data_IF_668383684118
#
_entry.id   IF_668383684118
#
_cell.length_a   1.000
_cell.length_b   1.000
_cell.length_c   1.000
_cell.angle_alpha   90.00
_cell.angle_beta   90.00
_cell.angle_gamma   90.00
#
_symmetry.space_group_name_H-M   'P 1'
#
loop_
_entity.id
_entity.type
_entity.pdbx_description
1 polymer ?
#
# COMPACT_ATOMS: atom_id res chain seq x y z
N UNK A 1 10.24 8.85 -12.94
CA UNK A 1 8.92 8.52 -11.70
C UNK A 1 9.01 7.32 -12.11
N UNK A 2 8.70 6.58 -13.44
CA UNK A 2 8.18 5.03 -13.49
C UNK A 2 9.26 4.13 -12.74
N UNK A 3 10.88 4.04 -12.24
CA UNK A 3 11.59 3.54 -11.63
C UNK A 3 11.26 3.25 -10.06
N UNK A 4 10.81 4.33 -9.53
CA UNK A 4 9.88 4.19 -7.83
C UNK A 4 8.66 3.45 -8.23
N UNK A 5 7.80 3.87 -9.31
CA UNK A 5 6.69 3.21 -9.80
C UNK A 5 6.65 1.79 -9.45
N UNK A 6 7.74 0.97 -10.19
CA UNK A 6 8.49 -0.23 -10.63
C UNK A 6 8.85 -0.94 -9.38
N UNK A 7 9.15 -0.08 -8.73
CA UNK A 7 10.25 -0.51 -7.33
C UNK A 7 9.75 -0.42 -5.86
N UNK A 8 8.07 0.46 -6.17
CA UNK A 8 7.59 0.24 -5.10
C UNK A 8 7.42 -0.46 -4.09
N UNK A 9 7.69 -2.09 -4.12
CA UNK A 9 7.13 -3.26 -3.34
C UNK A 9 8.54 -3.79 -3.50
N UNK A 10 9.48 -3.04 -3.32
CA UNK A 10 11.01 -3.97 -3.19
C UNK A 10 11.21 -3.81 -1.94
N UNK A 11 10.68 -3.45 -0.90
CA UNK A 11 10.55 -3.56 0.32
C UNK A 11 9.76 -5.16 1.10
N UNK A 12 9.08 -5.38 -0.19
CA UNK A 12 8.73 -6.79 0.74
C UNK A 12 9.06 -7.75 -0.32
N UNK A 13 10.52 -7.87 -0.70
CA UNK A 13 11.10 -8.82 -1.11
C UNK A 13 11.14 -10.30 -0.58
N UNK A 14 11.30 -11.18 -0.94
CA UNK A 14 11.07 -12.63 0.07
C UNK A 14 9.53 -12.51 0.73
N UNK A 15 8.44 -12.17 0.10
CA UNK A 15 6.81 -12.30 0.79
C UNK A 15 6.25 -13.44 0.89
N UNK A 16 6.13 -14.08 2.08
CA UNK A 16 5.45 -15.21 2.19
C UNK A 16 4.15 -14.75 2.38
N UNK A 17 2.98 -14.73 1.03
CA UNK A 17 1.48 -14.26 1.31
C UNK A 17 0.90 -14.81 2.25
N UNK A 18 0.76 -16.40 2.38
CA UNK A 18 0.52 -17.03 3.07
C UNK A 18 0.91 -16.86 4.77
N UNK A 19 1.90 -16.94 4.86
CA UNK A 19 2.42 -16.05 6.30
C UNK A 19 1.84 -14.98 6.87
N UNK A 20 2.46 -14.06 5.59
CA UNK A 20 2.00 -12.47 5.74
C UNK A 20 0.46 -11.91 6.01
N UNK A 21 -0.53 -12.65 5.22
CA UNK A 21 -1.77 -12.77 5.56
C UNK A 21 -2.06 -13.12 6.83
N UNK A 22 -1.97 -14.57 7.08
CA UNK A 22 -2.47 -15.07 8.49
C UNK A 22 -2.18 -14.47 9.76
N UNK A 23 -0.84 -14.06 9.63
CA UNK A 23 -0.17 -12.72 10.80
C UNK A 23 -1.11 -11.88 10.62
N UNK A 24 -1.37 -11.19 9.47
CA UNK A 24 -1.51 -9.74 9.54
C UNK A 24 -3.63 -9.47 9.40
N UNK A 25 -4.24 -10.45 9.05
CA UNK A 25 -5.65 -10.88 9.22
C UNK A 25 -5.90 -11.53 10.59
N UNK A 26 -5.15 -12.38 11.96
CA UNK A 26 -4.80 -12.23 12.95
C UNK A 26 -4.69 -10.85 13.45
N UNK A 27 -4.19 -10.17 13.09
CA UNK A 27 -3.73 -8.84 13.84
C UNK A 27 -5.01 -7.98 14.27
N UNK A 28 -5.15 -7.74 12.73
CA UNK A 28 -6.61 -6.94 12.46
C UNK A 28 -7.61 -7.74 13.13
N UNK A 29 -8.13 -8.78 13.19
CA UNK A 29 -9.35 -9.55 14.10
C UNK A 29 -8.65 -9.08 15.45
N UNK A 30 -7.60 -9.13 15.97
CA UNK A 30 -7.49 -8.58 17.53
C UNK A 30 -7.75 -6.92 17.52
N UNK A 31 -7.57 -5.97 16.89
CA UNK A 31 -7.57 -5.14 16.53
C UNK A 31 -6.60 -4.25 16.79
N UNK A 32 -5.16 -5.16 16.58
CA UNK A 32 -3.52 -4.42 16.22
C UNK A 32 -3.67 -3.85 15.21
N UNK A 33 -2.73 -2.31 15.66
CA UNK A 33 -2.53 -1.50 14.54
C UNK A 33 -1.56 -2.15 13.46
N UNK A 34 -1.96 -2.36 12.20
CA UNK A 34 -1.24 -2.91 11.43
C UNK A 34 -0.65 -2.15 10.13
N UNK A 35 -0.68 -0.72 10.70
CA UNK A 35 0.65 0.58 10.05
C UNK A 35 1.92 0.79 10.65
N UNK A 36 2.49 1.21 10.27
CA UNK A 36 3.36 1.88 11.29
C UNK A 36 2.88 3.03 12.14
N UNK A 37 2.50 3.90 11.40
CA UNK A 37 1.99 5.11 11.77
C UNK A 37 1.25 4.72 12.77
N UNK A 38 0.45 4.03 12.70
CA UNK A 38 -1.17 3.58 13.72
C UNK A 38 -0.17 2.60 14.81
N UNK A 39 0.90 1.94 14.90
CA UNK A 39 1.43 1.24 15.89
C UNK A 39 2.61 2.81 16.58
N UNK A 40 2.52 3.34 16.05
CA UNK A 40 3.74 4.24 16.87
C UNK A 40 2.76 5.27 17.63
N UNK A 41 1.41 5.59 17.14
CA UNK A 41 0.46 6.23 17.71
C UNK A 41 -0.18 5.58 19.02
N UNK A 42 -0.39 3.82 19.16
CA UNK A 42 -0.79 3.24 20.35
C UNK A 42 0.63 2.85 21.07
N UNK A 43 1.71 2.70 20.68
CA UNK A 43 3.15 2.31 21.14
C UNK A 43 3.92 3.23 21.18
N UNK A 44 3.65 4.28 21.84
CA UNK A 44 4.47 5.62 21.57
C UNK A 44 6.19 5.68 22.34
N UNK A 45 6.37 4.46 23.73
CA UNK A 45 7.55 3.54 24.57
C UNK A 45 8.20 2.98 23.11
N UNK A 46 7.49 2.53 22.02
CA UNK A 46 8.49 1.63 20.95
C UNK A 46 9.54 2.33 20.27
N UNK A 47 10.91 1.99 20.55
CA UNK A 47 12.10 3.03 19.78
C UNK A 47 11.64 2.96 18.54
N UNK A 48 12.02 3.80 17.78
CA UNK A 48 12.41 3.53 16.13
C UNK A 48 13.46 2.56 16.07
N UNK A 49 12.88 2.14 14.95
CA UNK A 49 13.90 0.41 14.75
C UNK A 49 13.74 -0.67 15.30
N UNK A 50 12.73 -1.13 16.13
CA UNK A 50 12.33 -2.36 17.58
C UNK A 50 11.03 -2.63 16.92
N UNK A 51 10.18 -1.87 16.23
CA UNK A 51 8.50 -2.21 16.16
C UNK A 51 8.28 -3.61 16.08
N UNK A 52 9.61 -3.98 14.89
CA UNK A 52 9.16 -5.71 15.10
C UNK A 52 9.32 -6.20 16.30
N UNK A 53 10.41 -6.12 16.85
CA UNK A 53 10.56 -6.97 18.30
C UNK A 53 9.70 -6.58 19.51
N UNK A 54 9.08 -5.08 19.46
CA UNK A 54 7.92 -4.85 20.50
C UNK A 54 6.42 -5.73 19.94
N UNK A 55 6.22 -6.08 18.50
CA UNK A 55 5.49 -6.51 18.21
C UNK A 55 5.53 -7.84 18.66
N UNK A 56 6.35 -8.75 18.62
CA UNK A 56 6.62 -10.26 18.73
C UNK A 56 6.65 -10.51 20.23
N UNK A 57 7.25 -9.23 20.69
CA UNK A 57 7.55 -9.90 22.57
C UNK A 57 6.15 -9.50 22.78
N UNK A 58 5.13 -8.39 22.51
CA UNK A 58 3.53 -8.21 23.73
C UNK A 58 2.97 -9.22 22.85
N UNK A 59 2.89 -9.37 21.39
CA UNK A 59 1.66 -10.80 21.11
C UNK A 59 2.34 -11.75 20.80
N UNK A 60 3.43 -12.82 21.41
CA UNK A 60 3.94 -14.05 21.31
C UNK A 60 2.91 -15.01 21.67
N UNK A 61 2.64 -14.91 22.60
CA UNK A 61 1.57 -16.23 23.45
C UNK A 61 0.53 -15.57 22.45
N UNK A 62 -0.30 -14.77 22.30
CA UNK A 62 -1.94 -15.11 21.60
C UNK A 62 -1.68 -15.31 20.08
N UNK A 63 -0.18 -14.91 19.47
CA UNK A 63 0.23 -15.47 17.98
C UNK A 63 0.25 -17.08 17.92
N UNK A 64 1.25 -17.56 18.93
CA UNK A 64 1.55 -19.16 19.28
C UNK A 64 -0.42 -19.70 19.35
N UNK A 65 -0.67 -19.17 20.25
CA UNK A 65 -1.83 -19.87 20.65
C UNK A 65 -3.18 -19.46 19.41
N UNK A 66 -2.87 -18.57 18.16
CA UNK A 66 -3.70 -18.46 16.97
C UNK A 66 -3.23 -19.75 16.12
N UNK A 67 -1.94 -20.60 16.61
CA UNK A 67 -1.19 -21.46 15.45
C UNK A 67 -0.37 -20.50 14.59
N UNK A 68 0.46 -19.60 14.87
CA UNK A 68 1.02 -18.16 14.05
C UNK A 68 2.56 -19.05 14.70
N UNK A 69 3.77 -20.05 14.11
CA UNK A 69 4.68 -20.09 14.86
C UNK A 69 5.80 -18.84 14.66
N UNK A 70 6.52 -18.34 15.38
CA UNK A 70 7.22 -17.12 15.89
C UNK A 70 8.91 -18.08 15.33
N UNK A 71 9.27 -18.21 14.52
CA UNK A 71 10.23 -18.20 13.75
C UNK A 71 10.93 -17.18 13.04
N UNK A 72 11.75 -17.18 12.97
CA UNK A 72 13.09 -15.72 12.28
C UNK A 72 12.14 -15.62 11.00
N UNK A 73 11.71 -16.27 9.79
CA UNK A 73 10.72 -16.06 9.10
C UNK A 73 9.83 -15.21 9.24
N UNK A 74 8.89 -15.65 10.74
CA UNK A 74 7.53 -15.20 10.60
C UNK A 74 7.87 -13.48 11.28
N UNK A 75 8.95 -13.22 11.76
CA UNK A 75 9.82 -12.30 12.11
C UNK A 75 9.71 -11.63 11.08
N UNK A 76 10.87 -12.09 9.78
CA UNK A 76 10.53 -11.37 8.47
C UNK A 76 9.33 -10.66 8.23
N UNK A 77 8.02 -11.46 7.87
CA UNK A 77 6.82 -10.85 7.54
C UNK A 77 6.64 -10.22 8.53
N UNK A 78 6.61 -9.85 9.96
CA UNK A 78 6.24 -8.95 10.27
C UNK A 78 6.64 -7.37 10.15
N UNK A 79 8.39 -7.67 9.77
CA UNK A 79 9.42 -6.55 9.55
C UNK A 79 9.40 -5.77 8.01
N UNK A 80 8.35 -6.86 7.47
CA UNK A 80 7.83 -6.21 5.41
C UNK A 80 6.54 -4.95 5.67
N UNK A 81 6.05 -5.35 7.21
CA UNK A 81 5.18 -4.03 7.40
C UNK A 81 5.51 -3.14 8.33
N UNK A 82 5.84 -3.40 9.61
CA UNK A 82 6.23 -2.46 10.82
C UNK A 82 7.42 -1.69 10.18
N UNK A 83 8.45 -2.86 9.81
CA UNK A 83 9.77 -1.96 9.46
C UNK A 83 10.79 -2.13 7.88
N UNK A 84 9.43 -1.12 6.95
CA UNK A 84 8.91 -1.53 6.03
C UNK A 84 10.07 -0.46 5.25
N UNK A 85 10.74 0.76 5.84
CA UNK A 85 11.99 1.72 5.79
C UNK A 85 12.88 1.39 5.50
N UNK A 86 13.35 0.54 6.94
CA UNK A 86 14.65 -0.24 6.77
C UNK A 86 14.98 -1.61 5.81
N UNK A 87 14.04 -2.20 5.40
CA UNK A 87 13.68 -3.30 4.22
C UNK A 87 13.91 -2.80 3.13
N UNK A 88 13.22 -1.84 2.46
CA UNK A 88 13.09 -1.22 1.25
C UNK A 88 14.79 -0.34 1.43
N UNK A 89 15.16 0.28 2.18
CA UNK A 89 16.54 1.07 2.31
C UNK A 89 17.58 -0.19 1.76
N UNK A 90 17.56 -1.20 2.85
CA UNK A 90 18.50 -2.27 2.21
C UNK A 90 18.98 -2.82 1.45
N UNK A 91 17.36 -3.21 0.76
CA UNK A 91 16.92 -3.67 -0.47
C UNK A 91 17.73 -2.27 -1.93
N UNK A 92 17.14 -1.32 -1.54
CA UNK A 92 17.43 -0.46 -2.55
C UNK A 92 19.41 -0.45 -2.67
N UNK A 93 20.13 -0.83 -1.31
CA UNK A 93 21.61 -0.58 -1.24
C UNK A 93 21.95 -1.57 -2.26
N UNK A 94 21.71 -2.76 -2.37
CA UNK A 94 21.58 -3.98 -3.16
C UNK A 94 21.39 -3.51 -4.23
N UNK A 95 20.25 -3.18 -5.08
CA UNK A 95 20.00 -3.09 -5.78
C UNK A 95 20.53 -1.78 -7.08
N UNK A 96 20.67 -0.97 -6.05
CA UNK A 96 21.82 0.92 -6.98
C UNK A 96 23.00 0.67 -7.48
N UNK A 97 23.98 -0.60 -7.02
CA UNK A 97 24.77 -0.98 -8.42
C UNK A 97 24.33 -1.16 -9.87
N UNK A 98 23.56 -2.31 -9.77
CA UNK A 98 22.47 -2.80 -10.89
C UNK A 98 22.33 -1.48 -11.88
N UNK A 99 21.38 -0.71 -10.79
CA UNK A 99 20.81 0.66 -11.71
C UNK A 99 21.44 2.02 -12.44
N UNK A 100 23.05 1.91 -11.81
CA UNK A 100 24.12 2.53 -12.10
C UNK A 100 24.25 1.56 -13.59
N UNK A 101 24.73 0.63 -13.88
CA UNK A 101 24.84 -0.33 -15.13
C UNK A 101 23.95 0.17 -15.87
N UNK A 102 22.72 0.45 -15.73
CA UNK A 102 21.17 0.86 -16.17
C UNK A 102 21.09 2.07 -16.68
N UNK A 103 22.37 2.95 -16.13
CA UNK A 103 22.24 4.55 -16.45
C UNK A 103 21.25 5.07 -15.56
N UNK A 104 20.68 4.55 -14.75
CA UNK A 104 19.41 4.82 -13.78
C UNK A 104 20.06 5.54 -12.90
N UNK A 105 20.32 7.29 -12.30
CA UNK A 105 20.39 7.71 -11.23
C UNK A 105 19.20 7.28 -9.98
N UNK A 106 19.65 6.76 -8.89
CA UNK A 106 18.87 6.97 -7.99
C UNK A 106 18.89 8.29 -7.19
N UNK A 107 17.92 8.98 -7.04
CA UNK A 107 17.58 10.37 -6.32
C UNK A 107 16.90 10.71 -4.99
N UNK A 108 16.96 11.06 -3.75
CA UNK A 108 16.67 10.79 -2.40
C UNK A 108 14.79 10.96 -2.56
N UNK A 109 14.19 11.63 -3.52
CA UNK A 109 12.57 11.68 -3.49
C UNK A 109 12.01 10.66 -4.15
N UNK A 110 12.78 9.41 -4.91
CA UNK A 110 12.52 8.48 -5.51
C UNK A 110 12.04 7.24 -4.12
N UNK A 111 13.04 7.74 -2.84
CA UNK A 111 12.84 6.99 -2.06
C UNK A 111 11.86 7.53 -0.90
N UNK A 112 11.53 8.52 -0.67
CA UNK A 112 10.53 9.54 -0.80
C UNK A 112 9.11 9.04 -0.63
N UNK A 113 8.59 8.82 -1.97
CA UNK A 113 7.36 8.89 -2.74
C UNK A 113 7.13 7.59 -2.16
N UNK A 114 8.11 6.23 -2.29
CA UNK A 114 7.81 5.00 -2.03
C UNK A 114 7.34 4.76 -0.59
N UNK A 115 7.98 5.73 0.42
CA UNK A 115 7.64 5.28 2.01
C UNK A 115 6.68 6.67 2.17
N UNK A 116 5.70 6.82 1.41
CA UNK A 116 5.04 7.77 1.38
C UNK A 116 3.45 7.30 2.55
N UNK A 117 3.25 6.02 1.49
CA UNK A 117 1.90 5.57 2.53
C UNK A 117 2.38 5.08 4.06
N UNK A 118 3.34 4.67 4.47
CA UNK A 118 3.36 3.90 5.51
C UNK A 118 4.07 4.96 6.60
N UNK A 119 4.32 6.08 6.06
CA UNK A 119 5.89 7.66 6.71
C UNK A 119 5.52 8.86 5.81
N UNK A 120 4.02 9.17 6.10
CA UNK A 120 3.87 10.26 5.56
C UNK A 120 4.62 11.50 5.92
N UNK A 121 5.09 11.42 7.42
CA UNK A 121 6.19 12.66 7.36
C UNK A 121 7.60 12.49 7.15
N UNK A 122 8.24 11.84 6.23
CA UNK A 122 8.81 11.62 5.36
C UNK A 122 8.99 12.75 4.44
N UNK A 123 7.72 13.26 4.12
CA UNK A 123 7.75 14.37 2.99
C UNK A 123 7.00 15.49 3.56
N UNK A 124 6.97 16.09 5.01
CA UNK A 124 7.29 17.08 5.52
C UNK A 124 8.70 17.89 4.71
N UNK A 125 8.55 19.52 4.47
CA UNK A 125 9.29 19.87 3.89
C UNK A 125 9.67 19.31 2.52
N UNK A 126 9.50 18.43 1.92
CA UNK A 126 9.66 18.19 0.21
C UNK A 126 8.46 19.38 -0.47
N UNK A 127 9.05 19.61 -1.81
CA UNK A 127 8.88 20.03 -2.76
C UNK A 127 7.58 19.86 -2.86
N UNK A 128 6.33 20.34 -3.63
CA UNK A 128 4.80 20.39 -3.80
C UNK A 128 5.11 19.17 -4.49
N UNK A 129 5.89 19.01 -5.68
CA UNK A 129 5.59 17.77 -7.11
C UNK A 129 6.11 16.67 -6.46
N UNK A 130 7.10 16.02 -5.08
CA UNK A 130 7.57 15.11 -4.69
C UNK A 130 5.85 14.79 -3.89
N UNK A 131 5.25 15.60 -3.13
CA UNK A 131 3.82 15.23 -2.29
C UNK A 131 3.07 14.70 -3.91
N UNK A 132 2.96 15.10 -4.17
CA UNK A 132 1.59 15.19 -5.86
C UNK A 132 2.16 13.62 -6.40
N UNK A 133 3.56 13.64 -6.18
CA UNK A 133 4.11 12.16 -7.32
C UNK A 133 4.00 10.93 -6.02
N UNK A 134 3.88 11.44 -4.74
CA UNK A 134 3.86 10.28 -3.74
C UNK A 134 1.65 10.20 -3.20
N UNK A 135 1.35 10.72 -3.61
CA UNK A 135 -0.10 11.19 -3.87
C UNK A 135 -0.64 10.11 -5.06
N UNK A 136 -0.12 10.51 -6.26
CA UNK A 136 -0.68 9.75 -7.15
C UNK A 136 -0.13 8.28 -7.24
N UNK A 137 0.44 7.86 -6.15
CA UNK A 137 1.55 6.45 -6.04
C UNK A 137 0.45 5.95 -5.29
N UNK A 138 0.22 6.43 -4.35
CA UNK A 138 -0.28 6.13 -2.91
C UNK A 138 -1.87 5.29 -4.03
N UNK A 139 -2.46 6.08 -4.26
CA UNK A 139 -3.49 6.47 -4.83
C UNK A 139 -3.67 5.68 -5.73
N UNK A 140 -2.80 5.30 -7.02
CA UNK A 140 -2.82 4.06 -8.16
C UNK A 140 -2.53 2.88 -7.39
N UNK A 141 -1.82 2.36 -6.43
CA UNK A 141 -1.25 1.71 -5.30
C UNK A 141 -2.66 0.89 -4.83
N UNK A 142 -3.35 1.71 -4.05
CA UNK A 142 -4.78 1.58 -3.29
C UNK A 142 -5.81 1.07 -3.84
N UNK A 143 -6.02 2.42 -5.04
CA UNK A 143 -6.87 1.26 -6.46
C UNK A 143 -6.99 -0.41 -6.84
N UNK A 144 -5.66 -0.26 -7.52
CA UNK A 144 -5.47 -1.47 -7.71
C UNK A 144 -5.56 -2.64 -6.46
N UNK A 145 -5.35 -2.48 -5.41
CA UNK A 145 -5.35 -3.63 -4.40
C UNK A 145 -6.71 -3.69 -3.66
N UNK A 146 -7.81 -2.68 -4.08
CA UNK A 146 -9.44 -2.63 -3.33
C UNK A 146 -9.84 -3.14 -4.47
N UNK A 147 -9.66 -2.52 -6.16
CA UNK A 147 -10.46 -2.93 -7.61
C UNK A 147 -10.15 -4.36 -7.97
N UNK A 148 -9.29 -4.90 -7.40
CA UNK A 148 -8.81 -6.31 -8.19
C UNK A 148 -8.57 -7.27 -6.79
N UNK A 149 -9.68 -8.48 -7.18
CA UNK A 149 -9.11 -9.69 -6.11
C UNK A 149 -7.59 -10.51 -7.04
N UNK A 150 -6.68 -10.00 -6.48
CA UNK A 150 -5.53 -10.81 -7.21
C UNK A 150 -5.58 -12.68 -7.06
N UNK A 151 -6.38 -13.09 -7.52
CA UNK A 151 -6.20 -14.42 -7.70
C UNK A 151 -5.71 -15.34 -7.13
N UNK A 152 -6.19 -15.59 -5.59
CA UNK A 152 -6.06 -16.42 -4.63
C UNK A 152 -4.58 -15.73 -3.93
N UNK A 153 -3.93 -14.47 -4.07
CA UNK A 153 -2.93 -13.94 -3.85
C UNK A 153 -3.92 -12.52 -3.08
N UNK A 154 -4.78 -12.38 -2.72
CA UNK A 154 -5.31 -11.29 -1.78
C UNK A 154 -5.10 -11.85 -0.16
N UNK A 155 -4.16 -11.50 0.12
CA UNK A 155 -3.42 -11.36 1.87
C UNK A 155 -4.65 -11.56 2.86
N UNK A 156 -5.81 -10.89 2.31
CA UNK A 156 -6.74 -10.38 3.49
C UNK A 156 -7.49 -11.24 3.25
N UNK A 157 -8.34 -12.01 2.17
CA UNK A 157 -9.62 -12.92 1.88
C UNK A 157 -10.00 -12.17 1.90
N UNK A 158 -10.80 -11.26 0.75
CA UNK A 158 -11.09 -10.03 0.32
C UNK A 158 -12.32 -10.79 -0.62
N UNK A 159 -13.75 -10.60 -0.15
CA UNK A 159 -14.02 -11.71 -0.81
C UNK A 159 -14.99 -11.11 -2.18
N UNK A 160 -14.82 -10.26 -2.56
CA UNK A 160 -15.46 -9.46 -3.56
C UNK A 160 -14.23 -8.81 -4.17
N UNK A 161 -13.97 -8.45 -6.03
CA UNK A 161 -13.55 -7.46 -6.50
C UNK A 161 -14.74 -6.17 -6.70
N UNK A 162 -14.37 -5.10 -5.95
CA UNK A 162 -15.24 -3.70 -5.90
C UNK A 162 -14.68 -2.57 -5.91
N UNK A 163 -15.06 -2.33 -7.44
CA UNK A 163 -14.22 -1.03 -7.62
C UNK A 163 -15.00 0.21 -6.82
N UNK A 164 -16.22 -0.05 -6.09
CA UNK A 164 -16.60 1.20 -5.22
C UNK A 164 -16.16 0.90 -4.08
N UNK A 165 -16.00 -0.16 -3.67
CA UNK A 165 -14.68 0.18 -2.35
C UNK A 165 -13.29 1.16 -2.61
N UNK A 166 -12.89 0.65 -3.78
CA UNK A 166 -11.79 1.28 -4.30
C UNK A 166 -12.26 2.75 -3.92
N UNK A 167 -13.25 3.16 -4.77
CA UNK A 167 -13.03 5.15 -4.28
C UNK A 167 -13.17 4.83 -2.95
N UNK A 168 -14.45 4.37 -3.04
CA UNK A 168 -14.71 4.85 -0.96
C UNK A 168 -13.18 5.01 -0.40
N UNK A 169 -12.40 4.43 -0.25
CA UNK A 169 -10.90 3.97 0.22
C UNK A 169 -10.02 4.98 0.26
N UNK A 170 -10.30 5.30 -1.39
CA UNK A 170 -9.55 6.75 -1.43
C UNK A 170 -10.15 8.05 -0.93
N UNK A 171 -11.62 7.82 -0.85
CA UNK A 171 -12.27 9.02 0.00
C UNK A 171 -12.00 9.16 1.10
N UNK A 172 -11.50 7.75 2.07
CA UNK A 172 -11.29 8.24 3.36
C UNK A 172 -10.07 8.10 3.32
N UNK A 173 -8.69 8.14 2.40
CA UNK A 173 -7.30 8.47 2.40
C UNK A 173 -7.28 10.05 2.31
N UNK A 174 -7.93 10.85 1.50
CA UNK A 174 -8.54 12.02 1.53
C UNK A 174 -8.87 12.69 2.72
N UNK A 175 -9.78 12.00 3.49
CA UNK A 175 -9.99 12.61 4.65
C UNK A 175 -9.17 12.17 5.89
N UNK A 176 -8.49 11.39 5.68
CA UNK A 176 -7.11 11.33 6.44
C UNK A 176 -6.00 12.24 6.09
N UNK A 177 -5.92 12.92 4.58
CA UNK A 177 -4.99 14.03 4.19
C UNK A 177 -3.77 13.38 3.83
N UNK A 178 -3.98 12.00 3.50
CA UNK A 178 -2.63 11.35 2.89
C UNK A 178 -2.89 11.59 1.43
N UNK A 179 -3.85 11.73 0.66
CA UNK A 179 -3.83 11.99 -0.87
C UNK A 179 -5.00 13.40 -0.94
N UNK A 180 -4.57 14.28 -1.31
CA UNK A 180 -5.59 15.65 -1.96
C UNK A 180 -6.60 15.54 -3.00
N UNK A 181 -7.46 16.04 -3.32
CA UNK A 181 -8.55 16.07 -4.23
C UNK A 181 -8.41 15.94 -5.16
N UNK A 182 -7.38 16.84 -5.66
CA UNK A 182 -7.20 16.80 -6.94
C UNK A 182 -6.50 15.60 -7.62
N UNK A 183 -6.34 14.95 -6.61
CA UNK A 183 -5.49 13.15 -6.92
C UNK A 183 -6.55 12.36 -7.23
N UNK A 184 -7.62 12.22 -6.22
CA UNK A 184 -9.06 11.48 -6.05
C UNK A 184 -10.04 11.64 -7.39
N UNK A 185 -9.84 12.85 -8.13
CA UNK A 185 -10.53 13.45 -9.13
C UNK A 185 -10.02 13.17 -10.32
N UNK A 186 -9.06 13.37 -10.45
CA UNK A 186 -8.22 12.45 -11.66
C UNK A 186 -8.26 11.45 -11.78
N UNK A 187 -8.37 10.75 -10.81
CA UNK A 187 -8.53 9.28 -10.88
C UNK A 187 -10.04 8.75 -11.16
N UNK A 188 -10.67 9.49 -10.60
CA UNK A 188 -12.50 9.79 -11.41
C UNK A 188 -12.63 9.78 -12.36
N UNK A 189 -12.00 10.76 -12.89
CA UNK A 189 -11.85 11.28 -14.48
C UNK A 189 -11.04 10.23 -15.59
N UNK A 190 -10.26 9.53 -14.99
CA UNK A 190 -9.61 8.66 -15.87
C UNK A 190 -10.58 7.37 -16.09
N UNK A 191 -11.24 6.87 -14.75
CA UNK A 191 -12.30 5.67 -14.42
C UNK A 191 -12.90 6.13 -15.49
N UNK A 192 -13.75 7.74 -15.37
CA UNK A 192 -14.92 7.49 -16.58
C UNK A 192 -14.36 7.63 -17.68
N UNK A 193 -13.46 8.75 -18.13
CA UNK A 193 -12.75 7.90 -19.68
C UNK A 193 -12.60 6.43 -20.21
N UNK A 194 -12.71 5.76 -19.22
CA UNK A 194 -12.38 3.76 -19.51
C UNK A 194 -10.92 3.35 -19.89
N UNK A 195 -9.99 4.36 -18.80
CA UNK A 195 -8.74 4.58 -18.70
C UNK A 195 -8.41 2.87 -18.58
N UNK A 196 -9.06 2.64 -17.16
CA UNK A 196 -8.58 1.46 -16.18
C UNK A 196 -9.58 0.20 -16.65
N UNK A 197 -10.66 0.25 -17.57
CA UNK A 197 -11.56 -1.07 -18.18
C UNK A 197 -10.20 -2.28 -18.39
N UNK A 198 -9.24 -1.86 -19.61
CA UNK A 198 -8.34 -3.09 -20.10
C UNK A 198 -7.21 -3.20 -18.79
N UNK A 199 -6.70 -2.81 -17.83
CA UNK A 199 -6.02 -3.17 -16.45
C UNK A 199 -6.77 -4.11 -15.74
N UNK A 200 -8.49 -3.55 -15.54
CA UNK A 200 -8.86 -4.47 -14.68
C UNK A 200 -9.36 -5.29 -15.43
N UNK A 201 -9.88 -5.28 -16.84
CA UNK A 201 -9.71 -6.98 -16.80
C UNK A 201 -8.43 -7.70 -17.48
N UNK A 202 -7.66 -7.43 -17.81
CA UNK A 202 -6.62 -7.65 -17.77
C UNK A 202 -6.18 -8.53 -16.18
N UNK A 203 -6.05 -8.14 -15.44
CA UNK A 203 -6.10 -7.96 -13.48
C UNK A 203 -6.64 -9.12 -13.69
N UNK A 204 -8.17 -9.14 -13.40
CA UNK A 204 -9.48 -10.25 -13.31
C UNK A 204 -9.50 -10.77 -14.50
N UNK A 205 -8.82 -10.86 -15.37
CA UNK A 205 -9.21 -12.55 -16.83
C UNK A 205 -10.40 -12.69 -16.84
N UNK A 206 -11.00 -11.47 -16.82
CA UNK A 206 -12.72 -11.36 -17.53
C UNK A 206 -12.74 -9.99 -17.76
N UNK A 207 -13.58 -9.56 -18.95
CA UNK A 207 -14.01 -8.46 -18.98
C UNK A 207 -14.86 -7.98 -17.58
N UNK A 208 -15.03 -6.74 -17.77
CA UNK A 208 -16.05 -5.50 -16.61
C UNK A 208 -17.28 -6.13 -17.24
N UNK A 209 -18.27 -6.22 -16.02
CA UNK A 209 -19.81 -6.40 -16.37
C UNK A 209 -20.12 -5.04 -16.88
N UNK A 210 -21.23 -4.96 -17.13
CA UNK A 210 -22.16 -3.96 -17.56
C UNK A 210 -22.39 -2.89 -15.98
N UNK A 211 -22.70 -3.50 -15.09
CA UNK A 211 -22.82 -2.55 -13.80
C UNK A 211 -21.44 -2.41 -13.29
N UNK A 212 -20.19 -2.92 -13.31
CA UNK A 212 -18.99 -2.55 -13.35
C UNK A 212 -18.90 -1.14 -13.78
N UNK A 213 -18.78 -1.18 -15.55
CA UNK A 213 -18.37 -0.42 -16.33
C UNK A 213 -19.64 0.97 -16.20
N UNK A 214 -21.40 0.96 -15.90
CA UNK A 214 -21.63 1.77 -15.26
C UNK A 214 -21.28 2.59 -14.02
N UNK A 215 -20.75 1.73 -13.22
CA UNK A 215 -20.40 2.54 -11.81
C UNK A 215 -19.05 3.31 -12.19
N UNK A 216 -18.07 2.98 -12.97
CA UNK A 216 -17.14 3.88 -13.58
C UNK A 216 -17.37 4.64 -13.98
N UNK A 217 -18.18 4.97 -15.20
CA UNK A 217 -18.48 6.42 -15.58
C UNK A 217 -19.21 7.27 -15.15
N UNK A 218 -20.09 6.61 -13.87
CA UNK A 218 -20.88 7.52 -13.36
C UNK A 218 -19.78 8.14 -12.26
N UNK A 219 -18.43 7.48 -11.46
CA UNK A 219 -17.26 7.85 -10.84
C UNK A 219 -16.88 9.38 -11.04
N UNK A 220 -16.86 9.68 -12.23
CA UNK A 220 -16.73 11.24 -12.69
C UNK A 220 -17.47 12.26 -12.66
N UNK A 221 -18.52 11.56 -12.41
CA UNK A 221 -19.93 12.77 -12.71
C UNK A 221 -20.27 13.32 -10.83
N UNK A 222 -20.04 12.31 -10.24
CA UNK A 222 -20.05 12.68 -8.89
C UNK A 222 -19.32 13.77 -7.69
N UNK A 223 -18.08 14.12 -9.08
CA UNK A 223 -17.02 15.12 -8.79
C UNK A 223 -17.80 16.63 -9.07
N UNK A 224 -18.57 16.37 -10.29
CA UNK A 224 -18.70 17.47 -10.79
C UNK A 224 -19.87 18.39 -10.17
N UNK A 225 -20.48 17.49 -8.52
CA UNK A 225 -21.25 18.60 -8.13
C UNK A 225 -20.86 18.74 -6.49
N UNK A 226 -20.03 18.09 -6.12
CA UNK A 226 -19.64 18.61 -5.10
C UNK A 226 -18.40 19.87 -4.86
N UNK A 227 -18.24 20.90 -5.68
CA UNK A 227 -17.54 22.03 -5.45
C UNK A 227 -18.40 23.12 -5.48
#
# INVERSE_FOLDING_TARGET
YQIPCILHDLGRAGLDRRLFGRIWSWARAQGIPTRPREWRVLHPETRYGRETEAFVSRYRGAMEAAGIELNPWACEQVEMRLGYARRLAARLRAVKPRLRELAVTWSPWMSRIMLYYYYPEKLKGAQPWVRQLAEILVACEQFEAYSNQRRGRDYYVRQREDVSEAFAYLDALHGEGIISRPVVQALRELAAEGVFDRVLEEARGRSLSSRERTFLRRAGQESLHAG
#
